data_IF_705672814209
#
_entry.id   IF_705672814209
#
_cell.length_a   1.000
_cell.length_b   1.000
_cell.length_c   1.000
_cell.angle_alpha   90.00
_cell.angle_beta   90.00
_cell.angle_gamma   90.00
#
_symmetry.space_group_name_H-M   'P 1'
#
loop_
_entity.id
_entity.type
_entity.pdbx_description
1 polymer ?
#
# COMPACT_ATOMS: atom_id res chain seq x y z
N UNK A 1 17.83 12.06 49.03
CA UNK A 1 18.82 11.24 49.01
C UNK A 1 18.98 11.02 46.68
N UNK A 2 20.27 11.43 46.45
CA UNK A 2 20.70 11.23 45.29
C UNK A 2 20.78 10.16 44.78
N UNK A 3 20.30 9.80 43.19
CA UNK A 3 20.96 7.82 42.71
C UNK A 3 22.58 8.24 42.56
N UNK A 4 23.36 9.40 43.43
CA UNK A 4 24.57 8.94 43.25
C UNK A 4 25.28 8.02 44.27
N UNK A 5 24.39 7.41 45.34
CA UNK A 5 24.95 6.32 46.18
C UNK A 5 24.69 4.74 45.59
N UNK A 6 24.14 4.46 44.96
CA UNK A 6 23.45 3.23 44.17
C UNK A 6 25.18 2.73 43.60
N UNK A 7 25.85 3.65 42.69
CA UNK A 7 27.15 3.43 41.53
C UNK A 7 28.33 3.29 42.49
N UNK A 8 27.93 3.59 44.03
CA UNK A 8 29.37 3.33 44.54
C UNK A 8 30.11 2.07 45.11
N UNK A 9 28.97 0.87 45.04
CA UNK A 9 29.03 -0.66 45.41
C UNK A 9 29.55 -1.91 44.76
N UNK A 10 29.70 -1.24 43.65
CA UNK A 10 30.24 -2.71 42.64
C UNK A 10 31.87 -2.42 42.64
N UNK A 11 32.26 -3.60 43.45
CA UNK A 11 33.44 -4.03 43.93
C UNK A 11 34.14 -4.35 42.66
N UNK A 12 34.90 -3.63 42.20
CA UNK A 12 35.81 -3.97 40.46
C UNK A 12 36.63 -5.17 40.97
N UNK A 13 36.82 -5.92 42.23
CA UNK A 13 37.45 -7.06 42.37
C UNK A 13 36.45 -8.23 42.54
N UNK A 14 34.77 -7.61 41.90
CA UNK A 14 34.03 -9.44 41.42
C UNK A 14 34.08 -9.43 39.75
N UNK A 15 34.36 -8.14 39.17
CA UNK A 15 34.31 -8.80 37.76
C UNK A 15 35.59 -9.31 36.92
N UNK A 16 36.63 -9.10 37.71
CA UNK A 16 37.97 -9.52 37.37
C UNK A 16 37.88 -11.17 37.55
N UNK A 17 37.18 -11.84 38.62
CA UNK A 17 37.17 -12.92 38.57
C UNK A 17 36.04 -14.48 38.15
N UNK A 18 35.20 -13.46 37.36
CA UNK A 18 34.07 -14.07 36.50
C UNK A 18 34.90 -15.10 35.35
N UNK A 19 35.59 -16.16 35.32
CA UNK A 19 35.53 -16.66 34.49
C UNK A 19 34.41 -17.75 33.56
N UNK A 20 33.85 -16.87 32.90
CA UNK A 20 32.64 -17.09 32.46
C UNK A 20 32.52 -17.97 31.76
N UNK A 21 32.75 -19.91 31.72
CA UNK A 21 32.77 -20.73 30.82
C UNK A 21 31.92 -20.64 29.46
N UNK A 22 32.69 -21.17 28.35
CA UNK A 22 32.12 -21.26 26.90
C UNK A 22 30.50 -21.56 26.65
N UNK A 23 30.35 -22.52 27.89
CA UNK A 23 28.64 -23.17 27.81
C UNK A 23 27.87 -21.22 28.62
N UNK A 24 28.58 -21.33 29.48
CA UNK A 24 27.53 -19.74 30.22
C UNK A 24 27.71 -18.90 29.39
N UNK A 25 28.65 -18.20 28.58
CA UNK A 25 28.67 -17.51 27.24
C UNK A 25 27.58 -17.80 26.55
N UNK A 26 27.15 -18.83 26.27
CA UNK A 26 26.67 -19.63 25.13
C UNK A 26 25.00 -19.31 25.83
N UNK A 27 24.68 -19.76 27.22
CA UNK A 27 23.65 -19.66 27.44
C UNK A 27 23.10 -17.98 27.87
N UNK A 28 23.99 -16.88 28.24
CA UNK A 28 23.50 -15.55 28.31
C UNK A 28 23.21 -15.09 26.80
N UNK A 29 24.22 -15.61 25.60
CA UNK A 29 23.99 -15.16 24.59
C UNK A 29 22.42 -15.59 24.01
N UNK A 30 22.41 -17.22 24.22
CA UNK A 30 20.71 -17.42 23.69
C UNK A 30 20.11 -16.48 24.36
N UNK A 31 19.89 -16.81 25.83
CA UNK A 31 19.05 -15.75 27.01
C UNK A 31 18.64 -14.07 25.96
N UNK A 32 19.89 -13.76 25.61
CA UNK A 32 19.76 -12.25 25.55
C UNK A 32 19.11 -11.77 23.69
N UNK A 33 19.49 -12.66 22.83
CA UNK A 33 18.97 -12.97 21.62
C UNK A 33 17.38 -12.96 21.73
N UNK A 34 17.18 -13.85 22.32
CA UNK A 34 15.73 -14.53 23.12
C UNK A 34 14.41 -13.13 23.25
N UNK A 35 15.33 -12.57 24.54
CA UNK A 35 14.25 -11.97 24.84
C UNK A 35 14.80 -10.59 23.97
N UNK A 36 15.47 -10.39 23.51
CA UNK A 36 15.46 -9.13 22.46
C UNK A 36 14.60 -9.45 20.86
N UNK A 37 14.20 -10.73 20.89
CA UNK A 37 13.65 -11.03 20.09
C UNK A 37 11.65 -10.90 20.90
N UNK A 38 11.81 -11.21 21.80
CA UNK A 38 10.44 -11.50 22.19
C UNK A 38 10.07 -9.85 22.39
N UNK A 39 11.38 -8.80 23.14
CA UNK A 39 10.95 -7.32 23.21
C UNK A 39 10.15 -6.96 22.12
N UNK A 40 11.39 -7.29 20.77
CA UNK A 40 10.71 -6.58 19.53
C UNK A 40 9.32 -6.93 18.69
N UNK A 41 8.64 -8.04 19.71
CA UNK A 41 7.05 -7.52 19.19
C UNK A 41 6.56 -7.07 20.40
N UNK A 42 6.67 -5.53 19.99
CA UNK A 42 5.88 -4.36 20.09
C UNK A 42 4.70 -4.77 18.90
N UNK A 43 3.63 -4.83 20.18
CA UNK A 43 2.16 -4.89 19.33
C UNK A 43 1.84 -3.88 19.09
N UNK A 44 1.00 -4.29 16.73
CA UNK A 44 0.62 -2.62 16.80
C UNK A 44 0.09 -1.55 17.93
N UNK A 45 1.04 -0.49 18.26
CA UNK A 45 0.44 0.35 19.03
C UNK A 45 -0.72 1.14 18.38
N UNK A 46 -1.39 0.53 17.17
CA UNK A 46 -2.88 1.52 17.04
C UNK A 46 -3.68 1.15 18.00
N UNK A 47 -4.72 1.63 18.86
CA UNK A 47 -5.69 1.15 19.00
C UNK A 47 -6.68 1.39 18.74
N UNK A 48 -7.51 0.29 18.31
CA UNK A 48 -9.21 0.46 17.76
C UNK A 48 -9.76 1.26 18.36
N UNK A 49 -10.08 2.21 18.08
CA UNK A 49 -11.40 3.35 18.74
C UNK A 49 -12.41 2.70 18.36
N UNK A 50 -13.53 2.28 19.70
CA UNK A 50 -14.65 1.39 19.19
C UNK A 50 -15.57 2.77 18.26
N UNK A 51 -16.40 2.28 17.73
CA UNK A 51 -18.04 3.23 17.52
C UNK A 51 -18.24 3.40 18.47
N UNK A 52 -18.56 4.93 18.36
CA UNK A 52 -19.49 5.68 19.53
C UNK A 52 -21.13 4.95 18.83
N UNK A 53 -20.97 5.36 17.78
CA UNK A 53 -22.47 4.78 16.98
C UNK A 53 -21.97 3.68 16.36
N UNK A 54 -22.62 2.20 16.57
CA UNK A 54 -22.32 1.13 15.56
C UNK A 54 -23.12 0.80 14.60
N UNK A 55 -22.54 1.12 13.26
CA UNK A 55 -23.46 0.48 12.12
C UNK A 55 -24.13 -0.34 12.18
N UNK A 56 -25.28 -0.35 11.56
CA UNK A 56 -25.95 -2.11 11.51
C UNK A 56 -25.43 -2.50 10.72
N UNK A 57 -24.85 -2.60 9.98
CA UNK A 57 -24.41 -3.87 9.29
C UNK A 57 -22.87 -4.06 9.53
N UNK A 58 -22.17 -4.03 10.62
CA UNK A 58 -20.74 -4.34 11.03
C UNK A 58 -20.76 -4.64 12.76
N UNK A 59 -20.44 -6.25 12.65
CA UNK A 59 -20.43 -6.46 14.39
C UNK A 59 -19.11 -6.32 14.52
N UNK A 60 -18.65 -6.03 15.57
CA UNK A 60 -17.02 -6.05 15.64
C UNK A 60 -16.67 -7.87 15.57
N UNK A 61 -15.50 -7.66 15.18
CA UNK A 61 -14.70 -9.34 15.05
C UNK A 61 -15.69 -10.16 14.07
N UNK A 62 -16.23 -9.85 13.15
CA UNK A 62 -16.77 -10.18 12.12
C UNK A 62 -16.26 -9.62 10.88
N UNK A 63 -16.26 -10.53 9.98
CA UNK A 63 -15.48 -9.99 8.97
C UNK A 63 -17.01 -10.06 7.21
N UNK A 64 -16.97 -8.72 6.46
CA UNK A 64 -17.83 -8.42 6.00
C UNK A 64 -16.97 -8.76 4.12
N UNK A 65 -17.57 -9.44 3.88
CA UNK A 65 -17.00 -9.47 2.08
C UNK A 65 -17.16 -8.47 0.63
N UNK A 66 -17.08 -7.50 0.32
CA UNK A 66 -17.17 -6.61 -0.46
C UNK A 66 -17.19 -7.40 -1.80
N UNK A 67 -17.65 -7.46 -2.92
CA UNK A 67 -16.82 -7.70 -4.48
C UNK A 67 -16.90 -6.47 -5.27
N UNK A 68 -15.22 -6.96 -5.59
CA UNK A 68 -15.24 -5.84 -6.44
C UNK A 68 -14.53 -5.96 -7.36
N UNK A 69 -13.80 -6.05 -8.77
CA UNK A 69 -12.77 -5.46 -9.42
C UNK A 69 -11.71 -4.55 -9.83
N UNK A 70 -10.30 -5.05 -9.64
CA UNK A 70 -9.65 -4.57 -9.44
C UNK A 70 -8.72 -4.28 -10.87
N UNK A 71 -8.78 -3.31 -11.64
CA UNK A 71 -8.06 -3.10 -12.50
C UNK A 71 -6.71 -2.12 -12.17
N UNK A 72 -5.31 -2.28 -12.71
CA UNK A 72 -4.25 -1.95 -12.12
C UNK A 72 -3.15 -2.10 -13.27
N UNK A 73 -2.64 -1.23 -14.01
CA UNK A 73 -1.67 -1.72 -15.33
C UNK A 73 -2.07 -3.08 -16.10
N UNK A 74 -1.85 -3.73 -16.15
CA UNK A 74 -2.19 -5.07 -16.99
C UNK A 74 -2.97 -6.10 -15.60
N UNK A 75 -2.88 -5.62 -14.57
CA UNK A 75 -3.65 -6.70 -13.56
C UNK A 75 -5.26 -6.36 -14.03
N UNK A 76 -5.96 -7.44 -14.00
CA UNK A 76 -7.08 -7.42 -13.77
C UNK A 76 -7.85 -8.57 -13.22
N UNK A 77 -8.47 -8.29 -11.76
CA UNK A 77 -9.17 -10.00 -11.78
C UNK A 77 -10.27 -9.54 -10.87
N UNK A 78 -11.55 -9.94 -10.70
CA UNK A 78 -12.52 -9.85 -9.92
C UNK A 78 -12.68 -10.42 -8.24
N UNK A 79 -12.24 -9.73 -7.42
CA UNK A 79 -11.93 -9.80 -6.24
C UNK A 79 -13.25 -10.16 -5.01
N UNK A 80 -13.26 -10.43 -3.97
CA UNK A 80 -14.09 -10.45 -2.54
C UNK A 80 -12.62 -9.59 -1.64
N UNK A 81 -13.12 -7.97 -1.51
CA UNK A 81 -12.45 -7.90 -0.69
C UNK A 81 -13.02 -7.70 1.15
N UNK A 82 -12.29 -8.52 1.45
CA UNK A 82 -12.21 -9.18 3.14
C UNK A 82 -12.23 -7.21 3.96
N UNK A 83 -13.30 -7.23 4.88
CA UNK A 83 -12.92 -6.36 5.87
C UNK A 83 -13.61 -6.40 7.40
N UNK A 84 -12.78 -5.54 8.13
CA UNK A 84 -12.84 -5.62 9.41
C UNK A 84 -13.36 -4.33 10.06
N UNK A 85 -14.45 -3.87 10.58
CA UNK A 85 -14.68 -2.48 11.15
C UNK A 85 -14.54 -1.66 10.16
N UNK A 86 -14.76 -1.73 8.92
CA UNK A 86 -15.00 -0.87 7.83
C UNK A 86 -13.11 -1.10 7.15
N UNK A 87 -12.41 -1.16 7.52
CA UNK A 87 -11.16 -1.50 7.51
C UNK A 87 -10.44 -2.49 6.56
N UNK A 88 -10.17 -2.26 5.06
CA UNK A 88 -10.03 -3.92 4.05
C UNK A 88 -8.65 -4.68 4.63
N UNK A 89 -8.70 -5.81 4.95
CA UNK A 89 -7.77 -6.48 5.57
C UNK A 89 -6.73 -7.64 4.30
N UNK A 90 -7.72 -8.08 3.53
CA UNK A 90 -7.93 -9.02 2.91
C UNK A 90 -8.33 -9.33 1.31
N UNK A 91 -7.69 -9.68 0.33
CA UNK A 91 -8.13 -9.79 -1.20
C UNK A 91 -8.31 -10.97 -0.77
N UNK A 92 -9.90 -11.64 -1.50
CA UNK A 92 -9.91 -12.96 -2.05
C UNK A 92 -10.30 -13.32 -3.39
N UNK A 93 -10.31 -14.53 -4.34
CA UNK A 93 -10.45 -14.70 -5.07
C UNK A 93 -12.51 -14.54 -5.27
N UNK A 94 -13.06 -13.89 -6.42
CA UNK A 94 -14.51 -13.97 -6.06
C UNK A 94 -15.09 -15.22 -7.30
N UNK A 95 -15.11 -16.68 -6.66
CA UNK A 95 -15.40 -17.62 -7.08
C UNK A 95 -16.64 -17.67 -7.89
N UNK A 96 -17.35 -16.40 -7.29
CA UNK A 96 -19.19 -16.43 -7.63
C UNK A 96 -19.12 -15.48 -8.95
N UNK A 97 -18.02 -14.94 -9.54
CA UNK A 97 -18.12 -13.93 -10.78
C UNK A 97 -18.57 -15.00 -11.95
N UNK A 98 -19.04 -14.16 -13.14
CA UNK A 98 -19.09 -14.51 -14.22
C UNK A 98 -17.94 -14.75 -15.11
N UNK A 99 -17.06 -13.60 -14.89
CA UNK A 99 -15.62 -13.44 -15.33
C UNK A 99 -14.61 -13.83 -14.29
N UNK A 100 -14.03 -15.34 -15.15
CA UNK A 100 -13.05 -15.68 -13.91
C UNK A 100 -11.46 -15.05 -14.11
N UNK A 101 -11.21 -14.05 -13.12
CA UNK A 101 -9.99 -13.52 -13.18
C UNK A 101 -9.35 -13.15 -12.02
N UNK A 102 -8.29 -14.75 -11.64
CA UNK A 102 -7.86 -14.62 -10.48
C UNK A 102 -6.92 -13.77 -10.32
N UNK A 103 -6.87 -13.15 -8.99
CA UNK A 103 -5.82 -12.24 -8.22
C UNK A 103 -4.54 -12.65 -8.23
N UNK A 104 -3.65 -12.25 -8.96
CA UNK A 104 -2.24 -12.44 -8.39
C UNK A 104 -1.32 -11.95 -7.28
N UNK A 105 0.07 -12.05 -7.22
CA UNK A 105 0.62 -11.99 -5.62
C UNK A 105 0.77 -10.26 -6.11
N UNK A 106 0.44 -9.22 -6.50
CA UNK A 106 0.37 -8.27 -7.02
C UNK A 106 -1.17 -7.50 -6.50
N UNK A 107 -2.00 -8.07 -7.40
CA UNK A 107 -3.54 -7.71 -6.42
C UNK A 107 -3.88 -7.96 -5.02
N UNK A 108 -3.29 -9.46 -4.53
CA UNK A 108 -3.10 -9.24 -3.44
C UNK A 108 -2.85 -8.30 -2.55
N UNK A 109 -1.34 -8.06 -2.83
CA UNK A 109 -0.30 -7.02 -2.38
C UNK A 109 -1.22 -5.42 -2.38
N UNK A 110 -2.36 -5.46 -3.07
CA UNK A 110 -2.34 -3.71 -3.68
C UNK A 110 -3.18 -3.07 -2.04
N UNK A 111 -3.54 -4.26 -1.59
CA UNK A 111 -4.09 -3.34 0.10
C UNK A 111 -3.02 -2.86 0.86
N UNK A 112 -1.63 -3.23 0.66
CA UNK A 112 -1.17 -2.53 1.52
C UNK A 112 -0.94 -1.18 1.33
N UNK A 113 -1.24 -0.49 -0.04
CA UNK A 113 -0.94 0.33 -0.34
C UNK A 113 -1.76 1.66 0.45
N UNK A 114 -2.95 0.91 0.74
CA UNK A 114 -3.93 1.54 1.13
C UNK A 114 -3.52 2.34 2.59
N UNK A 115 -2.79 1.35 3.26
CA UNK A 115 -2.06 2.05 5.02
C UNK A 115 -0.86 2.45 4.51
N UNK A 116 -0.09 2.73 3.45
CA UNK A 116 0.97 3.06 3.16
C UNK A 116 0.95 5.19 3.44
N UNK A 117 1.77 5.34 4.35
CA UNK A 117 1.57 6.58 5.22
C UNK A 117 2.42 7.67 3.96
N UNK A 118 3.54 7.27 2.78
CA UNK A 118 3.99 8.03 1.41
C UNK A 118 3.26 8.01 0.61
N UNK A 119 2.03 6.87 0.78
CA UNK A 119 1.21 7.20 -0.44
C UNK A 119 0.60 8.62 -0.77
N UNK A 120 0.91 9.34 -1.59
CA UNK A 120 0.25 10.31 -2.53
C UNK A 120 -1.65 10.85 -1.94
N UNK A 121 -1.93 11.79 -1.07
CA UNK A 121 -3.28 12.07 -0.91
C UNK A 121 -4.25 12.66 -1.69
N UNK A 122 -3.47 13.15 -2.70
CA UNK A 122 -4.04 14.49 -3.19
C UNK A 122 -3.03 14.70 -4.51
N UNK A 123 -3.21 15.92 -5.56
CA UNK A 123 -3.34 16.55 -6.09
C UNK A 123 -2.16 17.32 -6.07
N UNK A 124 -0.98 17.23 -6.64
CA UNK A 124 0.05 18.58 -6.32
C UNK A 124 0.54 19.10 -7.33
N UNK A 125 1.14 20.53 -7.37
CA UNK A 125 1.70 21.43 -8.13
C UNK A 125 3.05 21.54 -7.65
N UNK A 126 4.09 21.74 -8.24
CA UNK A 126 5.76 22.20 -8.01
C UNK A 126 5.37 21.88 -6.56
N UNK A 127 5.39 20.36 -5.97
CA UNK A 127 5.65 19.89 -4.79
C UNK A 127 4.66 20.32 -3.71
N UNK A 128 3.81 20.84 -3.90
CA UNK A 128 2.86 21.48 -2.80
C UNK A 128 0.97 20.90 -3.17
N UNK A 129 0.34 20.65 -2.42
CA UNK A 129 -0.88 20.22 -2.08
C UNK A 129 -1.48 21.59 -3.23
N UNK A 130 -2.32 21.19 -4.10
CA UNK A 130 -3.83 21.90 -4.32
C UNK A 130 -4.65 20.85 -4.23
N UNK A 131 -5.95 22.08 -4.11
CA UNK A 131 -7.41 21.37 -4.84
C UNK A 131 -7.46 21.07 -5.57
N UNK A 132 -8.70 19.38 -5.41
CA UNK A 132 -9.03 19.45 -6.78
C UNK A 132 -9.76 20.15 -8.02
N UNK A 133 -10.55 20.93 -7.57
CA UNK A 133 -10.77 22.07 -8.46
C UNK A 133 -9.90 23.06 -8.98
N UNK A 134 -9.05 23.61 -8.35
CA UNK A 134 -7.81 24.05 -9.13
C UNK A 134 -7.26 22.96 -10.05
N UNK A 135 -6.87 21.72 -9.71
CA UNK A 135 -6.18 20.69 -10.43
C UNK A 135 -7.21 20.42 -11.88
N UNK A 136 -8.29 20.38 -12.07
CA UNK A 136 -9.22 20.46 -12.72
C UNK A 136 -8.85 21.60 -13.86
N UNK A 137 -9.62 22.85 -13.43
CA UNK A 137 -9.29 23.68 -13.75
C UNK A 137 -8.39 23.99 -14.55
N UNK A 138 -6.92 24.10 -14.10
CA UNK A 138 -5.60 23.98 -14.47
C UNK A 138 -5.21 23.03 -15.40
N UNK A 139 -5.67 21.62 -15.68
CA UNK A 139 -5.56 20.68 -16.57
C UNK A 139 -6.37 21.09 -17.60
N UNK A 140 -7.72 21.78 -17.53
CA UNK A 140 -8.24 21.84 -18.10
C UNK A 140 -8.53 22.98 -19.73
N UNK A 141 -7.71 23.60 -18.85
CA UNK A 141 -7.14 25.06 -19.33
C UNK A 141 -5.47 24.54 -20.19
N UNK A 142 -4.42 24.13 -19.70
CA UNK A 142 -3.45 23.05 -20.36
C UNK A 142 -3.74 22.40 -21.47
N UNK A 143 -5.09 21.07 -21.54
CA UNK A 143 -5.62 20.90 -22.55
C UNK A 143 -6.11 21.47 -23.53
N UNK A 144 -7.08 22.45 -23.51
CA UNK A 144 -7.48 23.22 -24.42
C UNK A 144 -6.54 24.08 -24.90
N UNK A 145 -5.46 24.51 -24.57
CA UNK A 145 -4.74 25.32 -24.92
C UNK A 145 -3.23 24.99 -26.07
N UNK A 146 -3.64 23.44 -25.54
CA UNK A 146 -2.71 22.19 -25.98
C UNK A 146 -3.59 21.57 -27.37
N UNK A 147 -5.10 21.53 -27.34
CA UNK A 147 -5.64 21.48 -28.22
C UNK A 147 -5.82 22.50 -29.77
N UNK A 148 -5.82 23.56 -29.44
CA UNK A 148 -5.41 25.38 -30.53
C UNK A 148 -4.11 24.72 -31.08
N UNK A 149 -2.89 24.02 -30.67
CA UNK A 149 -2.10 24.21 -31.24
C UNK A 149 -1.52 23.04 -31.59
N UNK A 150 -0.40 23.47 -32.58
CA UNK A 150 0.00 22.52 -33.67
C UNK A 150 0.40 21.09 -32.63
N UNK A 151 0.37 20.68 -31.64
CA UNK A 151 1.52 19.78 -30.61
C UNK A 151 0.67 19.07 -30.79
N UNK A 152 1.76 17.63 -30.81
CA UNK A 152 1.29 16.64 -29.89
C UNK A 152 1.19 16.20 -28.44
N UNK A 153 0.36 15.38 -27.99
CA UNK A 153 0.30 15.13 -26.69
C UNK A 153 0.49 13.65 -26.78
N UNK A 154 1.13 13.34 -26.01
CA UNK A 154 1.65 11.84 -26.01
C UNK A 154 1.12 11.42 -24.44
N UNK A 155 -0.16 10.67 -24.35
CA UNK A 155 -0.52 10.03 -23.30
C UNK A 155 0.00 8.82 -23.21
N UNK A 156 1.12 8.51 -21.93
CA UNK A 156 1.75 7.29 -21.65
C UNK A 156 0.97 6.64 -20.51
N UNK A 157 0.97 5.15 -20.77
CA UNK A 157 0.31 4.63 -20.00
C UNK A 157 0.66 3.11 -20.21
N UNK A 158 0.17 2.40 -19.50
CA UNK A 158 0.82 0.62 -19.49
C UNK A 158 -0.73 -0.11 -20.36
N UNK A 159 -0.16 -1.02 -20.70
CA UNK A 159 -1.77 -1.85 -21.43
C UNK A 159 -2.47 -1.72 -20.68
N UNK A 160 -4.16 -1.71 -20.47
CA UNK A 160 -4.83 -1.42 -19.81
C UNK A 160 -6.13 -2.59 -20.48
N UNK A 161 -6.20 -3.32 -19.64
CA UNK A 161 -7.12 -4.87 -19.83
C UNK A 161 -8.48 -4.45 -19.82
N UNK A 162 -8.87 -3.18 -18.60
CA UNK A 162 -10.68 -3.15 -18.52
C UNK A 162 -10.99 -2.48 -19.52
N UNK A 163 -12.18 -2.82 -19.95
CA UNK A 163 -13.02 -2.03 -21.13
C UNK A 163 -13.24 -1.15 -21.01
N UNK A 164 -13.93 -0.83 -19.61
CA UNK A 164 -14.33 0.60 -19.06
C UNK A 164 -13.37 1.19 -19.38
N UNK A 165 -12.37 1.28 -18.68
CA UNK A 165 -10.75 2.24 -18.79
C UNK A 165 -10.79 2.61 -20.47
N UNK A 166 -10.74 1.69 -21.10
CA UNK A 166 -10.46 1.76 -22.69
C UNK A 166 -11.47 2.80 -23.45
N UNK A 167 -12.72 2.61 -22.79
CA UNK A 167 -13.76 3.47 -23.28
C UNK A 167 -13.59 4.78 -23.27
N UNK A 168 -12.78 5.16 -21.77
CA UNK A 168 -13.08 6.19 -21.27
C UNK A 168 -11.87 7.29 -21.84
N UNK A 169 -10.70 6.55 -22.30
CA UNK A 169 -9.09 6.61 -23.13
C UNK A 169 -10.15 6.87 -24.56
N UNK A 170 -10.88 6.16 -25.07
CA UNK A 170 -10.99 6.34 -26.55
C UNK A 170 -12.40 7.88 -26.72
N UNK A 171 -13.01 7.86 -25.69
CA UNK A 171 -14.00 8.83 -25.23
C UNK A 171 -12.75 10.59 -25.16
N UNK A 172 -11.98 10.18 -24.29
CA UNK A 172 -11.08 11.61 -24.09
C UNK A 172 -9.81 10.98 -25.82
N UNK A 173 -9.80 10.78 -26.08
CA UNK A 173 -8.93 11.07 -27.34
C UNK A 173 -9.82 11.53 -28.51
N UNK A 174 -11.67 11.28 -28.32
CA UNK A 174 -11.97 11.43 -29.47
C UNK A 174 -12.51 13.55 -29.16
N UNK A 175 -12.28 13.39 -27.58
CA UNK A 175 -12.37 15.09 -27.82
C UNK A 175 -11.52 15.67 -27.80
N UNK A 176 -10.12 16.19 -27.93
CA UNK A 176 -8.98 16.16 -27.81
C UNK A 176 -8.29 15.30 -29.03
N UNK A 177 -8.00 15.73 -30.28
CA UNK A 177 -7.83 14.49 -31.50
C UNK A 177 -5.77 14.57 -31.61
N UNK A 178 -5.24 15.65 -31.30
CA UNK A 178 -4.23 15.64 -31.07
C UNK A 178 -3.56 14.76 -29.79
N UNK A 179 -3.89 14.29 -29.51
CA UNK A 179 -3.55 12.98 -28.28
C UNK A 179 -3.10 11.51 -29.14
N UNK A 180 -2.32 11.02 -28.76
CA UNK A 180 -1.29 9.99 -29.02
C UNK A 180 -1.36 9.12 -27.87
N UNK A 181 -1.66 7.85 -27.85
CA UNK A 181 -1.81 7.09 -26.94
C UNK A 181 -0.43 6.77 -27.10
N UNK A 182 0.37 6.52 -25.84
CA UNK A 182 1.76 5.23 -26.18
C UNK A 182 0.98 4.27 -25.20
N UNK A 183 1.60 2.77 -25.35
CA UNK A 183 1.72 1.87 -24.28
C UNK A 183 3.02 1.31 -23.76
N UNK A 184 3.63 1.64 -22.86
CA UNK A 184 5.02 0.85 -22.31
C UNK A 184 4.21 0.43 -20.86
N UNK A 185 4.88 -0.98 -20.93
CA UNK A 185 5.37 -1.99 -20.22
C UNK A 185 6.45 -2.19 -19.54
N UNK A 186 6.72 -1.84 -17.98
CA UNK A 186 7.98 -2.14 -17.53
C UNK A 186 8.35 -3.15 -17.20
N UNK A 187 7.35 -4.59 -17.15
CA UNK A 187 7.32 -5.66 -17.42
C UNK A 187 6.46 -6.54 -18.24
N UNK A 188 7.13 -7.07 -19.44
CA UNK A 188 6.75 -7.38 -20.73
C UNK A 188 6.35 -9.08 -20.63
N UNK A 189 4.98 -8.69 -21.05
CA UNK A 189 4.91 -10.81 -21.48
C UNK A 189 5.20 -11.52 -22.47
N UNK A 190 5.75 -10.82 -23.34
CA UNK A 190 6.38 -11.47 -24.83
C UNK A 190 6.81 -12.69 -24.53
N UNK A 191 7.47 -12.80 -23.46
CA UNK A 191 8.54 -13.87 -23.34
C UNK A 191 7.68 -14.92 -23.34
N UNK A 192 6.17 -14.89 -22.85
CA UNK A 192 5.39 -15.98 -22.54
C UNK A 192 4.36 -16.41 -23.34
N UNK A 193 4.47 -15.26 -24.83
CA UNK A 193 3.83 -15.99 -25.62
C UNK A 193 4.29 -16.60 -27.20
N UNK A 194 5.83 -16.46 -27.17
CA UNK A 194 6.94 -17.24 -27.95
C UNK A 194 7.16 -18.43 -27.28
#
# INVERSE_FOLDING_TARGET
RGLGDVYKRQDKNQLEQSNTNRRDFLKYLGFSTAAATLASCEGPVNRSIPYVLQPERIIPGLANYYPTTIADGFDFANVLVKTREGRPIKIENNSKSKVRCSANARVHASILSLYDNLRIKGPQANGKDVSWDDFYLQTKAILKALSESDKEIILLMPTIPSPTSQKIIADFISTYPNIRPVVYDTISSDAAIN
#
